data_IF_207203710128
#
_entry.id   IF_207203710128
#
_cell.length_a   1.000
_cell.length_b   1.000
_cell.length_c   1.000
_cell.angle_alpha   90.00
_cell.angle_beta   90.00
_cell.angle_gamma   90.00
#
_symmetry.space_group_name_H-M   'P 1'
#
loop_
_entity.id
_entity.type
_entity.pdbx_description
1 polymer ?
#
# COMPACT_ATOMS: atom_id res chain seq x y z
N UNK A 1 3.37 32.29 6.50
CA UNK A 1 2.29 30.91 5.59
C UNK A 1 2.05 29.55 6.07
N UNK A 2 0.55 28.94 6.67
CA UNK A 2 0.46 28.14 7.51
C UNK A 2 1.21 26.87 5.76
N UNK A 3 1.81 26.13 6.67
CA UNK A 3 2.03 24.73 5.88
C UNK A 3 1.17 23.74 5.58
N UNK A 4 0.46 23.95 4.32
CA UNK A 4 0.04 22.31 3.55
C UNK A 4 0.42 21.11 3.88
N UNK A 5 -0.37 20.47 4.74
CA UNK A 5 -0.51 19.00 5.07
C UNK A 5 -0.80 18.11 4.04
N UNK A 6 0.51 17.43 3.27
CA UNK A 6 0.43 16.77 2.25
C UNK A 6 0.44 15.34 2.78
N UNK A 7 -1.07 14.34 2.07
CA UNK A 7 -1.43 13.26 2.83
C UNK A 7 -0.59 12.42 2.17
N UNK A 8 0.20 11.37 1.92
CA UNK A 8 0.68 9.97 1.47
C UNK A 8 -0.48 9.14 1.40
N UNK A 9 -1.40 8.78 0.35
CA UNK A 9 -2.04 7.36 0.38
C UNK A 9 -1.45 6.63 -0.81
N UNK A 10 -1.20 5.69 -0.74
CA UNK A 10 -0.33 4.30 -0.94
C UNK A 10 -1.38 3.10 -1.18
N UNK A 11 -1.38 2.83 -2.85
CA UNK A 11 -1.99 1.35 -3.26
C UNK A 11 -1.48 0.23 -3.71
N UNK A 12 -0.17 0.44 -2.98
CA UNK A 12 0.56 -0.78 -3.42
C UNK A 12 0.11 -2.02 -3.48
N UNK A 13 -0.40 -2.43 -1.90
CA UNK A 13 -0.94 -3.76 -1.65
C UNK A 13 -2.37 -4.02 -2.19
N UNK A 14 -2.94 -3.32 -3.46
CA UNK A 14 -4.20 -3.07 -3.94
C UNK A 14 -4.08 -3.48 -5.53
N UNK A 15 -3.50 -2.32 -5.58
CA UNK A 15 -3.61 -2.10 -7.51
C UNK A 15 -2.33 -3.05 -8.13
N UNK A 16 -1.26 -2.23 -6.89
CA UNK A 16 0.20 -3.35 -7.50
C UNK A 16 -0.01 -4.87 -7.62
N UNK A 17 -0.77 -5.46 -6.68
CA UNK A 17 -1.10 -7.12 -6.71
C UNK A 17 -2.17 -7.11 -7.44
N UNK A 18 -2.99 -6.57 -8.37
CA UNK A 18 -3.85 -6.90 -9.50
C UNK A 18 -3.10 -6.69 -10.61
N UNK A 19 -1.81 -6.31 -10.77
CA UNK A 19 -1.17 -5.73 -11.85
C UNK A 19 -0.34 -7.13 -12.52
N UNK A 20 -0.91 -7.60 -13.53
CA UNK A 20 -0.03 -8.74 -14.56
C UNK A 20 1.00 -8.92 -13.96
N UNK A 21 1.20 -10.92 -13.36
CA UNK A 21 2.37 -10.98 -12.71
C UNK A 21 3.14 -10.36 -11.52
N UNK A 22 1.86 -9.65 -10.50
CA UNK A 22 2.57 -9.21 -9.45
C UNK A 22 1.62 -9.67 -8.55
N UNK A 23 1.27 -10.89 -8.23
CA UNK A 23 0.71 -11.54 -7.20
C UNK A 23 1.16 -11.66 -5.85
N UNK A 24 0.84 -11.32 -5.10
CA UNK A 24 1.64 -11.10 -3.34
C UNK A 24 1.02 -12.53 -2.77
N UNK A 25 2.08 -13.01 -1.67
CA UNK A 25 1.55 -13.69 -0.69
C UNK A 25 1.33 -12.46 0.56
N UNK A 26 0.59 -13.55 1.36
CA UNK A 26 0.41 -12.94 2.56
C UNK A 26 1.74 -12.22 3.15
N UNK A 27 2.55 -13.16 3.09
CA UNK A 27 4.13 -12.52 3.75
C UNK A 27 5.01 -11.67 2.92
N UNK A 28 4.42 -11.68 1.49
CA UNK A 28 4.90 -10.80 0.82
C UNK A 28 4.58 -9.44 1.09
N UNK A 29 3.07 -9.32 1.04
CA UNK A 29 2.26 -8.11 1.57
C UNK A 29 2.67 -7.58 3.35
N UNK A 30 3.25 -8.27 3.86
CA UNK A 30 3.47 -7.58 5.44
C UNK A 30 4.61 -7.20 5.47
N UNK A 31 5.78 -7.61 4.13
CA UNK A 31 6.97 -7.10 4.30
C UNK A 31 6.76 -5.71 3.65
N UNK A 32 5.57 -5.36 2.58
CA UNK A 32 5.82 -4.11 2.02
C UNK A 32 4.84 -3.25 2.43
N UNK A 33 4.58 -4.01 3.39
CA UNK A 33 2.94 -3.36 4.30
C UNK A 33 4.44 -2.27 5.56
N UNK A 34 5.34 -2.89 6.06
CA UNK A 34 6.18 -2.31 7.00
C UNK A 34 6.85 -2.22 6.26
N UNK A 35 7.35 -1.80 4.98
CA UNK A 35 8.54 -0.91 4.37
C UNK A 35 7.23 0.38 3.66
N UNK A 36 5.98 0.34 3.78
CA UNK A 36 5.60 1.48 3.14
C UNK A 36 5.34 2.26 4.77
N UNK A 37 4.89 1.55 5.45
CA UNK A 37 5.29 2.10 7.22
C UNK A 37 6.19 3.05 7.34
N UNK A 38 7.95 2.76 7.03
CA UNK A 38 9.46 3.15 7.56
C UNK A 38 9.29 4.16 6.61
N UNK A 39 8.62 4.37 5.13
CA UNK A 39 9.02 5.40 4.45
C UNK A 39 8.02 6.76 4.66
N UNK A 40 7.15 6.30 5.76
CA UNK A 40 6.06 7.33 6.12
C UNK A 40 4.87 7.40 5.68
N UNK A 41 4.52 6.89 4.61
CA UNK A 41 3.41 7.17 4.12
C UNK A 41 2.03 7.11 5.01
N UNK A 42 1.04 8.28 5.27
CA UNK A 42 -0.29 8.36 5.68
C UNK A 42 -1.03 6.88 5.98
N UNK A 43 -1.13 6.49 4.52
CA UNK A 43 -2.08 5.47 4.41
C UNK A 43 -2.01 4.26 3.63
N UNK A 44 -1.99 3.45 3.98
CA UNK A 44 -2.38 2.21 3.26
C UNK A 44 -3.07 1.41 2.53
N UNK A 45 -3.79 1.60 1.03
CA UNK A 45 -4.42 0.24 1.37
C UNK A 45 -4.24 -0.88 0.84
N UNK A 46 -4.99 -1.28 1.62
CA UNK A 46 -4.09 -3.43 2.05
C UNK A 46 -4.84 -4.45 1.37
N UNK A 47 -5.84 -3.79 0.31
CA UNK A 47 -6.48 -4.98 -0.88
C UNK A 47 -7.84 -4.61 -1.17
N UNK A 48 -8.34 -5.49 -1.29
CA UNK A 48 -9.98 -5.68 -2.20
C UNK A 48 -10.76 -6.98 -1.70
N UNK A 49 -10.98 -7.20 -0.36
CA UNK A 49 -11.30 -8.29 0.24
C UNK A 49 -12.67 -9.02 -0.37
N UNK A 50 -13.41 -7.99 -0.92
CA UNK A 50 -14.82 -8.92 -1.63
C UNK A 50 -14.02 -9.92 -3.03
N UNK A 51 -12.97 -9.31 -3.33
CA UNK A 51 -12.67 -10.16 -4.62
C UNK A 51 -10.89 -10.54 -4.52
N UNK A 52 -10.44 -10.72 -3.56
CA UNK A 52 -9.39 -11.34 -3.13
C UNK A 52 -9.34 -12.43 -2.25
#
# INVERSE_FOLDING_TARGET
>A
MSKRRIILFDTTLRDGEQSPGASLTVNEKLVIAHQLARLGVDVIEAGFPIAS
#
